data_IF_792918284511
#
_entry.id   IF_792918284511
#
_cell.length_a   1.000
_cell.length_b   1.000
_cell.length_c   1.000
_cell.angle_alpha   90.00
_cell.angle_beta   90.00
_cell.angle_gamma   90.00
#
_symmetry.space_group_name_H-M   'P 1'
#
loop_
_entity.id
_entity.type
_entity.pdbx_description
1 polymer ?
#
# COMPACT_ATOMS: atom_id res chain seq x y z
N UNK A 1 15.44 -32.13 -37.59
CA UNK A 1 15.92 -32.39 -35.97
C UNK A 1 15.97 -30.54 -35.69
N UNK A 2 16.23 -29.91 -36.41
CA UNK A 2 16.24 -28.54 -35.61
C UNK A 2 14.72 -28.31 -35.25
N UNK A 3 13.70 -28.49 -35.32
CA UNK A 3 12.37 -28.03 -35.09
C UNK A 3 12.15 -28.49 -33.33
N UNK A 4 12.85 -29.72 -32.75
CA UNK A 4 12.55 -30.10 -31.92
C UNK A 4 13.92 -28.91 -30.73
N UNK A 5 15.03 -29.20 -30.99
CA UNK A 5 15.83 -28.42 -30.41
C UNK A 5 15.75 -26.53 -29.88
N UNK A 6 15.09 -26.13 -31.01
CA UNK A 6 14.23 -24.54 -30.75
C UNK A 6 13.35 -24.46 -29.54
N UNK A 7 12.03 -25.74 -29.66
CA UNK A 7 11.12 -25.54 -28.78
C UNK A 7 11.80 -26.20 -27.28
N UNK A 8 12.82 -26.74 -27.18
CA UNK A 8 13.00 -27.48 -26.08
C UNK A 8 13.94 -26.34 -25.34
N UNK A 9 14.90 -25.51 -25.91
CA UNK A 9 15.87 -24.66 -25.57
C UNK A 9 14.52 -23.17 -25.20
N UNK A 10 13.90 -22.89 -25.82
CA UNK A 10 12.36 -21.58 -25.52
C UNK A 10 11.64 -22.04 -24.32
N UNK A 11 11.40 -23.72 -23.97
CA UNK A 11 10.91 -24.52 -22.69
C UNK A 11 12.08 -23.98 -21.64
N UNK A 12 13.26 -24.27 -21.85
CA UNK A 12 13.87 -23.80 -20.60
C UNK A 12 14.36 -22.61 -20.21
N UNK A 13 14.62 -21.67 -21.04
CA UNK A 13 14.78 -20.10 -21.67
C UNK A 13 13.22 -19.56 -20.65
N UNK A 14 12.02 -20.07 -21.08
CA UNK A 14 10.71 -19.78 -19.89
C UNK A 14 10.73 -20.19 -18.61
N UNK A 15 11.37 -21.44 -18.15
CA UNK A 15 11.49 -22.03 -17.59
C UNK A 15 12.30 -21.15 -16.29
N UNK A 16 13.37 -21.28 -16.39
CA UNK A 16 14.21 -19.78 -16.19
C UNK A 16 14.04 -18.39 -15.74
N UNK A 17 13.04 -17.59 -16.85
CA UNK A 17 12.62 -16.66 -16.68
C UNK A 17 11.61 -16.38 -15.55
N UNK A 18 10.89 -17.48 -15.55
CA UNK A 18 9.70 -17.95 -14.48
C UNK A 18 10.28 -18.04 -13.12
N UNK A 19 11.49 -18.73 -12.98
CA UNK A 19 11.92 -19.08 -11.69
C UNK A 19 12.86 -17.12 -11.52
N UNK A 20 13.58 -16.76 -12.09
CA UNK A 20 14.08 -15.12 -11.91
C UNK A 20 13.33 -14.36 -11.79
N UNK A 21 12.24 -14.50 -12.50
CA UNK A 21 10.91 -13.51 -11.66
C UNK A 21 10.51 -13.69 -10.33
N UNK A 22 10.46 -15.45 -9.78
CA UNK A 22 10.15 -15.31 -8.41
C UNK A 22 11.07 -15.46 -7.58
N UNK A 23 12.74 -15.32 -7.82
CA UNK A 23 13.47 -15.04 -6.91
C UNK A 23 13.61 -13.48 -6.52
N UNK A 24 13.29 -12.79 -7.98
CA UNK A 24 13.29 -11.50 -7.63
C UNK A 24 11.97 -10.80 -6.96
N UNK A 25 10.63 -11.33 -6.57
CA UNK A 25 9.59 -11.30 -6.45
C UNK A 25 10.28 -10.80 -4.85
N UNK A 26 10.79 -12.18 -4.50
CA UNK A 26 10.88 -12.67 -2.97
C UNK A 26 11.85 -11.62 -2.03
N UNK A 27 12.65 -11.89 -3.26
CA UNK A 27 13.98 -10.91 -2.71
C UNK A 27 13.38 -9.16 -2.23
N UNK A 28 12.38 -8.71 -3.45
CA UNK A 28 12.15 -7.24 -3.03
C UNK A 28 10.70 -7.33 -1.85
N UNK A 29 10.54 -8.31 -2.11
CA UNK A 29 9.38 -8.13 -0.76
C UNK A 29 10.57 -8.00 0.64
N UNK A 30 11.31 -8.49 1.00
CA UNK A 30 12.14 -8.38 1.65
C UNK A 30 12.42 -6.78 2.91
N UNK A 31 12.42 -5.95 1.72
CA UNK A 31 12.74 -4.73 2.55
C UNK A 31 11.04 -5.03 3.26
N UNK A 32 9.69 -4.49 2.31
CA UNK A 32 8.67 -4.26 2.53
C UNK A 32 8.19 -4.80 4.09
N UNK A 33 8.59 -5.99 4.01
CA UNK A 33 8.33 -7.10 5.14
C UNK A 33 9.07 -6.88 6.26
N UNK A 34 10.36 -6.25 6.36
CA UNK A 34 11.15 -5.67 7.44
C UNK A 34 10.35 -4.40 8.11
N UNK A 35 9.78 -3.42 6.93
CA UNK A 35 9.11 -2.13 6.90
C UNK A 35 8.02 -1.94 8.00
N UNK A 36 7.07 -3.44 7.61
CA UNK A 36 5.82 -4.21 7.85
C UNK A 36 6.58 -4.65 10.00
N UNK A 37 7.46 -5.60 10.12
CA UNK A 37 7.73 -5.84 10.57
C UNK A 37 8.02 -4.49 12.12
N UNK A 38 8.84 -3.73 11.55
CA UNK A 38 9.09 -2.49 12.69
C UNK A 38 7.66 -1.82 12.84
N UNK A 39 6.64 -2.18 12.30
CA UNK A 39 5.26 -1.43 12.67
C UNK A 39 4.84 -2.52 13.52
N UNK A 40 5.29 -3.09 13.99
CA UNK A 40 4.97 -4.00 15.23
C UNK A 40 5.25 -3.24 16.63
N UNK A 41 5.95 -2.21 16.77
CA UNK A 41 7.12 -1.22 17.48
C UNK A 41 6.06 -0.18 17.86
N UNK A 42 4.76 -0.09 16.62
CA UNK A 42 4.24 1.04 16.69
C UNK A 42 3.26 0.83 18.10
N UNK A 43 2.85 2.39 18.68
CA UNK A 43 2.23 2.90 19.36
C UNK A 43 1.53 4.53 19.42
N UNK A 44 0.53 4.57 20.12
CA UNK A 44 -0.11 6.14 20.01
C UNK A 44 1.07 6.95 20.97
N UNK A 45 1.14 8.56 19.92
CA UNK A 45 2.29 9.61 20.67
C UNK A 45 1.90 10.59 20.73
N UNK A 46 1.80 11.29 21.06
CA UNK A 46 1.09 12.78 21.78
C UNK A 46 -0.34 12.84 21.06
N UNK A 47 -0.39 13.14 19.73
CA UNK A 47 -1.42 13.75 19.67
C UNK A 47 -2.27 12.28 19.11
N UNK A 48 -1.43 11.28 18.96
CA UNK A 48 -3.33 9.99 19.09
C UNK A 48 -3.53 10.24 20.48
N UNK A 49 -3.49 9.82 21.61
CA UNK A 49 -3.73 9.96 22.59
C UNK A 49 -4.55 11.35 23.46
N UNK A 50 -4.20 12.36 22.01
CA UNK A 50 -5.73 13.18 22.21
C UNK A 50 -6.68 13.11 21.28
N UNK A 51 -6.92 12.25 20.63
CA UNK A 51 -7.40 12.17 19.33
C UNK A 51 -8.20 10.88 19.91
N UNK A 52 -7.96 9.88 20.50
CA UNK A 52 -8.19 9.05 21.56
C UNK A 52 -9.06 9.69 22.95
N UNK A 53 -8.56 10.20 23.56
CA UNK A 53 -9.10 10.52 24.36
C UNK A 53 -10.56 11.13 24.34
N UNK A 54 -10.23 12.42 22.92
CA UNK A 54 -11.67 13.11 22.33
C UNK A 54 -12.51 11.59 22.44
N UNK A 55 -12.56 10.48 21.41
CA UNK A 55 -13.07 10.03 20.92
C UNK A 55 -13.50 8.73 21.99
N UNK A 56 -12.78 8.81 23.33
CA UNK A 56 -13.85 8.20 24.63
C UNK A 56 -14.82 9.07 25.29
N UNK A 57 -14.10 10.45 25.56
CA UNK A 57 -15.11 11.54 26.30
C UNK A 57 -16.26 11.65 25.41
N UNK A 58 -15.87 11.54 24.04
CA UNK A 58 -17.52 12.56 23.73
C UNK A 58 -18.24 11.10 22.51
N UNK A 59 -17.46 10.13 22.29
CA UNK A 59 -17.87 8.91 21.48
C UNK A 59 -17.60 9.34 20.07
N UNK A 60 -17.95 8.90 19.20
CA UNK A 60 -17.51 8.69 17.51
C UNK A 60 -17.73 10.03 17.09
N UNK A 61 -19.34 10.98 17.07
CA UNK A 61 -19.98 11.83 16.09
C UNK A 61 -19.58 12.78 17.35
N UNK A 62 -19.80 13.04 18.33
CA UNK A 62 -19.11 13.92 19.36
C UNK A 62 -17.74 14.42 18.83
N UNK A 63 -16.89 13.28 18.85
CA UNK A 63 -15.09 13.65 18.60
C UNK A 63 -15.04 14.21 17.26
N UNK A 64 -15.96 14.15 16.60
CA UNK A 64 -16.43 14.35 15.26
C UNK A 64 -16.34 16.00 14.87
N UNK A 65 -17.42 16.25 15.88
CA UNK A 65 -17.82 17.74 15.95
C UNK A 65 -16.95 18.43 17.00
N UNK A 66 -16.19 17.91 17.26
CA UNK A 66 -15.35 18.72 18.64
C UNK A 66 -13.98 18.99 17.54
N UNK A 67 -13.58 18.13 17.19
CA UNK A 67 -11.77 18.40 16.01
C UNK A 67 -12.28 19.21 14.47
N UNK A 68 -13.81 19.46 14.35
CA UNK A 68 -14.38 20.03 13.54
C UNK A 68 -14.43 21.48 13.91
N UNK A 69 -14.57 21.44 14.96
CA UNK A 69 -14.96 22.82 15.68
C UNK A 69 -13.75 24.17 16.14
N UNK A 70 -12.52 23.11 16.66
CA UNK A 70 -11.93 23.40 17.77
C UNK A 70 -10.30 23.04 17.25
N UNK A 71 -9.61 22.70 15.96
CA UNK A 71 -8.97 22.05 15.57
C UNK A 71 -8.60 22.88 14.14
N UNK A 72 -8.72 21.62 12.90
CA UNK A 72 -8.06 22.13 11.62
C UNK A 72 -9.35 22.03 10.55
N UNK A 73 -10.54 21.22 10.65
CA UNK A 73 -11.66 21.51 9.56
C UNK A 73 -11.41 20.08 9.05
N UNK A 74 -10.25 19.47 9.71
CA UNK A 74 -9.72 18.29 8.22
C UNK A 74 -10.42 17.22 8.60
N UNK A 75 -11.86 17.35 8.32
CA UNK A 75 -12.93 16.40 8.94
C UNK A 75 -12.63 15.14 8.09
N UNK A 76 -12.07 14.72 7.44
CA UNK A 76 -11.82 13.22 6.73
C UNK A 76 -10.60 12.50 7.03
N UNK A 77 -9.74 13.53 7.48
CA UNK A 77 -8.65 12.94 8.83
C UNK A 77 -8.76 12.25 10.20
N UNK A 78 -10.21 12.85 10.42
CA UNK A 78 -10.50 13.30 11.88
C UNK A 78 -11.31 11.98 12.19
N UNK A 79 -12.29 11.92 10.45
CA UNK A 79 -13.08 10.76 10.25
C UNK A 79 -11.97 9.37 10.49
N UNK A 80 -11.11 9.14 9.94
CA UNK A 80 -10.59 8.20 9.52
C UNK A 80 -9.65 7.87 10.65
N UNK A 81 -8.91 8.54 11.30
CA UNK A 81 -8.53 8.44 12.63
C UNK A 81 -9.21 8.16 13.79
N UNK A 82 -10.88 8.59 14.38
CA UNK A 82 -11.35 7.77 15.01
C UNK A 82 -11.99 6.88 14.86
N UNK A 83 -12.01 6.24 13.10
CA UNK A 83 -13.06 5.17 12.84
C UNK A 83 -11.90 3.64 13.42
N UNK A 84 -10.36 4.62 13.23
CA UNK A 84 -9.40 3.22 13.48
C UNK A 84 -9.11 3.18 14.71
N UNK A 85 -8.91 4.15 15.66
CA UNK A 85 -9.21 4.22 16.69
C UNK A 85 -10.15 3.31 17.73
N UNK A 86 -11.27 3.34 17.08
CA UNK A 86 -12.63 2.47 17.51
C UNK A 86 -11.83 0.91 18.13
N UNK A 87 -10.72 0.62 17.15
CA UNK A 87 -10.27 -0.64 16.98
C UNK A 87 -9.36 -0.86 18.46
N UNK A 88 -9.07 0.02 19.28
CA UNK A 88 -8.12 0.01 20.16
C UNK A 88 -6.63 0.48 19.86
N UNK A 89 -5.73 0.98 20.89
CA UNK A 89 -4.56 1.48 20.23
C UNK A 89 -3.61 0.30 19.98
N UNK A 90 -4.06 -1.03 19.63
CA UNK A 90 -3.54 -2.38 19.21
C UNK A 90 -3.23 -2.19 17.68
N UNK A 91 -4.34 -1.30 17.12
CA UNK A 91 -4.34 -1.74 15.53
C UNK A 91 -2.88 -0.66 15.00
N UNK A 92 -2.24 0.35 15.61
CA UNK A 92 -1.05 1.12 15.35
C UNK A 92 -0.07 0.05 15.02
N UNK A 93 0.45 -1.26 15.39
CA UNK A 93 1.12 -2.28 14.87
C UNK A 93 0.59 -3.02 13.89
N UNK A 94 -0.43 -3.08 13.46
CA UNK A 94 -0.70 -3.66 12.14
C UNK A 94 -1.05 -2.43 10.92
N UNK A 95 -0.96 -1.39 11.32
CA UNK A 95 -1.27 -0.45 9.90
C UNK A 95 -0.31 -0.40 9.19
N UNK A 96 1.16 -0.32 9.81
CA UNK A 96 1.85 -0.31 8.79
C UNK A 96 1.99 -1.16 7.50
N UNK A 97 1.85 -2.47 7.93
CA UNK A 97 2.08 -3.88 7.05
C UNK A 97 0.61 -4.09 6.10
N UNK A 98 -0.81 -3.40 7.14
CA UNK A 98 -1.79 -3.35 6.09
C UNK A 98 -1.58 -2.53 5.03
N UNK A 99 -1.38 -1.16 5.07
CA UNK A 99 -0.89 -0.17 4.08
C UNK A 99 0.23 -0.67 2.94
N UNK A 100 1.07 -1.19 3.64
CA UNK A 100 2.29 -1.77 2.48
C UNK A 100 1.32 -2.75 1.55
N UNK A 101 0.90 -3.70 2.03
CA UNK A 101 -0.04 -4.73 1.21
C UNK A 101 -1.17 -4.23 0.57
N UNK A 102 -1.65 -3.15 1.11
CA UNK A 102 -2.93 -2.72 0.16
C UNK A 102 -1.95 -1.75 -0.72
N UNK A 103 -0.87 -1.12 -0.73
CA UNK A 103 -0.35 -0.25 -2.05
C UNK A 103 -0.03 -1.50 -2.83
N UNK A 104 1.04 -2.25 -2.49
CA UNK A 104 1.37 -3.10 -3.19
C UNK A 104 0.16 -3.86 -4.12
N UNK A 105 -0.81 -3.87 -3.51
CA UNK A 105 -2.26 -4.77 -4.45
C UNK A 105 -2.39 -3.54 -5.25
N UNK A 106 -2.60 -2.47 -5.04
CA UNK A 106 -3.09 -1.30 -5.70
C UNK A 106 -2.34 -1.12 -6.91
N UNK A 107 -0.94 -1.05 -6.73
CA UNK A 107 0.02 -1.12 -8.23
C UNK A 107 0.03 -2.09 -8.75
N UNK A 108 0.02 -3.58 -8.14
CA UNK A 108 -0.59 -4.79 -8.91
C UNK A 108 -1.59 -4.39 -10.23
N UNK A 109 -2.44 -3.86 -9.36
CA UNK A 109 -3.74 -3.96 -10.09
C UNK A 109 -3.94 -2.54 -11.63
N UNK A 110 -3.15 -1.69 -10.97
CA UNK A 110 -2.91 -0.56 -11.75
C UNK A 110 -2.09 -0.86 -12.66
N UNK A 111 -0.63 -1.70 -12.24
CA UNK A 111 0.10 -1.91 -13.77
C UNK A 111 -0.42 -3.23 -14.60
N UNK A 112 -0.99 -4.08 -14.12
CA UNK A 112 -2.20 -4.92 -14.56
C UNK A 112 -3.07 -4.41 -15.99
N UNK A 113 -3.74 -3.34 -15.88
CA UNK A 113 -4.80 -2.67 -16.26
C UNK A 113 -4.00 -1.51 -17.21
N UNK A 114 -3.03 -1.81 -17.06
CA UNK A 114 -2.23 -0.31 -17.87
C UNK A 114 -2.43 -1.36 -19.63
N UNK A 115 -2.83 -0.68 -20.83
CA UNK A 115 -2.94 -1.26 -22.04
C UNK A 115 -1.46 -1.53 -22.29
N UNK A 116 -1.35 -2.78 -22.95
CA UNK A 116 0.03 -3.52 -22.98
C UNK A 116 -0.08 -4.23 -24.20
N UNK A 117 -0.52 -3.49 -25.15
CA UNK A 117 -0.87 -3.98 -26.71
C UNK A 117 -2.25 -5.73 -26.60
N UNK A 118 -1.52 -6.73 -27.35
CA UNK A 118 -2.53 -8.09 -27.60
C UNK A 118 -2.23 -9.06 -26.27
N UNK A 119 -1.33 -8.36 -25.16
CA UNK A 119 -1.39 -9.01 -24.21
C UNK A 119 -1.34 -8.37 -22.72
N UNK A 120 -2.38 -8.06 -22.00
CA UNK A 120 -2.59 -7.55 -20.47
C UNK A 120 -1.20 -8.33 -19.62
N UNK A 121 -0.25 -7.51 -18.87
CA UNK A 121 0.75 -7.87 -18.38
C UNK A 121 0.32 -8.95 -17.67
N UNK A 122 1.13 -10.01 -17.40
CA UNK A 122 0.69 -11.39 -16.48
C UNK A 122 1.25 -10.90 -15.19
N UNK A 123 0.42 -11.90 -13.84
CA UNK A 123 0.49 -11.06 -12.77
C UNK A 123 1.91 -11.10 -12.43
N UNK A 124 2.58 -11.80 -12.44
CA UNK A 124 3.95 -12.17 -12.07
C UNK A 124 4.80 -11.17 -12.71
N UNK A 125 4.79 -10.00 -13.91
CA UNK A 125 5.32 -9.63 -14.44
C UNK A 125 4.75 -7.87 -13.35
N UNK A 126 3.10 -8.30 -13.27
CA UNK A 126 2.92 -6.67 -12.65
C UNK A 126 3.48 -6.80 -11.19
N UNK A 127 2.96 -7.63 -10.46
CA UNK A 127 3.56 -7.56 -8.86
C UNK A 127 5.24 -7.29 -9.10
N UNK A 128 6.22 -7.93 -10.04
CA UNK A 128 7.80 -7.35 -10.00
C UNK A 128 7.72 -5.91 -10.36
N UNK A 129 6.96 -5.43 -11.13
CA UNK A 129 6.78 -3.89 -11.74
C UNK A 129 6.38 -3.16 -10.45
N UNK A 130 5.26 -3.57 -9.91
CA UNK A 130 4.82 -2.68 -8.50
C UNK A 130 5.58 -2.79 -7.51
N UNK A 131 6.29 -3.55 -7.33
CA UNK A 131 7.20 -4.22 -5.97
C UNK A 131 8.34 -2.89 -5.75
N UNK A 132 9.37 -2.88 -7.36
CA UNK A 132 9.91 -2.15 -7.59
C UNK A 132 9.52 -0.78 -7.22
N UNK A 133 9.30 0.19 -7.70
CA UNK A 133 8.79 1.56 -7.13
C UNK A 133 8.06 1.89 -5.70
N UNK A 134 7.68 0.78 -4.81
CA UNK A 134 7.06 0.65 -3.80
C UNK A 134 8.62 0.37 -2.99
N UNK A 135 9.04 -0.11 -3.27
CA UNK A 135 10.19 -0.52 -2.59
C UNK A 135 11.66 0.55 -2.35
N UNK A 136 11.12 1.38 -3.83
CA UNK A 136 12.28 2.30 -3.82
C UNK A 136 11.69 3.24 -2.95
N UNK A 137 10.49 3.74 -3.02
CA UNK A 137 9.88 5.12 -2.07
C UNK A 137 9.88 4.54 -0.20
N UNK A 138 9.62 2.93 -0.37
CA UNK A 138 10.17 2.96 1.51
C UNK A 138 11.21 3.04 2.17
N UNK A 139 12.56 2.69 0.80
CA UNK A 139 13.74 2.66 0.77
C UNK A 139 14.32 4.25 1.09
N UNK A 140 13.52 5.15 0.35
CA UNK A 140 14.26 6.45 -0.10
C UNK A 140 13.32 7.57 0.31
N UNK A 141 12.37 6.89 1.81
CA UNK A 141 11.67 8.55 2.07
C UNK A 141 12.28 8.95 3.42
N UNK A 142 12.53 10.10 3.17
CA UNK A 142 13.41 10.93 4.30
C UNK A 142 13.09 10.88 5.53
N UNK A 143 12.06 10.41 6.02
CA UNK A 143 11.49 10.06 7.39
C UNK A 143 10.45 8.79 7.49
N UNK A 144 11.00 8.03 7.27
CA UNK A 144 9.88 6.31 7.90
C UNK A 144 8.94 6.35 8.60
N UNK A 145 9.51 7.00 9.88
CA UNK A 145 8.90 6.96 11.69
C UNK A 145 7.82 7.57 11.33
N UNK A 146 7.88 9.32 10.65
CA UNK A 146 6.28 10.06 10.29
C UNK A 146 5.81 9.43 9.07
N UNK A 147 5.93 9.20 8.41
CA UNK A 147 5.21 8.79 7.15
C UNK A 147 4.54 7.06 7.09
N UNK A 148 5.37 6.40 8.01
CA UNK A 148 4.66 5.45 8.15
C UNK A 148 4.72 4.12 9.05
N UNK A 149 5.39 4.24 10.00
CA UNK A 149 4.92 3.97 11.43
C UNK A 149 4.46 4.68 12.52
N UNK A 150 4.41 5.99 12.44
CA UNK A 150 3.27 7.10 13.23
C UNK A 150 1.75 7.05 12.48
N UNK A 151 0.32 6.55 13.40
CA UNK A 151 -0.39 6.59 13.26
C UNK A 151 -0.68 7.72 12.45
N UNK A 152 -1.33 8.64 13.17
CA UNK A 152 -1.99 10.15 12.33
C UNK A 152 -1.03 10.29 11.32
N UNK A 153 0.62 9.89 10.75
CA UNK A 153 1.37 10.52 10.39
C UNK A 153 1.12 9.64 9.13
N UNK A 154 1.10 8.30 9.22
CA UNK A 154 0.27 7.34 8.36
C UNK A 154 -0.85 7.45 7.36
N UNK A 155 -2.06 7.76 8.34
CA UNK A 155 -2.99 8.47 7.70
C UNK A 155 -2.69 9.84 7.16
N UNK A 156 -2.26 10.72 7.12
CA UNK A 156 -2.07 11.60 6.70
C UNK A 156 -1.06 11.60 5.02
N UNK A 157 -0.26 10.80 5.39
CA UNK A 157 0.74 10.86 4.06
C UNK A 157 0.77 9.54 3.56
N UNK A 158 0.91 8.48 3.69
CA UNK A 158 1.03 6.92 2.95
C UNK A 158 -0.92 6.71 2.70
N UNK A 159 -1.75 6.65 3.74
CA UNK A 159 -3.24 6.75 3.14
C UNK A 159 -3.45 7.43 2.36
N UNK A 160 -3.67 8.15 2.38
CA UNK A 160 -4.11 9.35 0.35
C UNK A 160 -3.45 8.81 -0.44
N UNK A 161 -2.25 8.11 -0.83
CA UNK A 161 -1.12 7.73 -1.52
C UNK A 161 -1.48 5.89 -2.13
N UNK A 162 -2.02 5.58 -1.24
CA UNK A 162 -2.75 3.94 -1.14
C UNK A 162 -4.13 4.03 -1.86
N UNK A 163 -5.23 5.17 -1.72
CA UNK A 163 -6.03 5.41 -1.98
C UNK A 163 -6.46 5.76 -3.49
N UNK A 164 -5.22 7.04 -3.74
CA UNK A 164 -5.16 7.55 -5.02
C UNK A 164 -4.28 6.45 -6.11
N UNK A 165 -3.75 5.61 -5.58
CA UNK A 165 -3.03 4.45 -6.44
C UNK A 165 -4.28 3.70 -7.00
N UNK A 166 -5.39 3.18 -5.86
CA UNK A 166 -6.56 2.12 -6.28
C UNK A 166 -7.45 2.59 -7.16
N UNK A 167 -8.17 4.14 -6.77
CA UNK A 167 -8.04 5.05 -7.60
C UNK A 167 -7.97 4.90 -9.12
N UNK A 168 -6.85 5.65 -9.36
CA UNK A 168 -6.18 5.19 -10.57
C UNK A 168 -6.10 3.76 -10.93
N UNK A 169 -6.00 2.44 -10.54
CA UNK A 169 -5.95 1.13 -11.04
C UNK A 169 -7.83 0.84 -11.68
N UNK A 170 -8.74 1.54 -10.61
CA UNK A 170 -9.90 1.63 -10.83
C UNK A 170 -10.37 1.69 -12.17
N UNK A 171 -9.56 3.29 -12.17
CA UNK A 171 -10.00 3.97 -13.46
C UNK A 171 -8.73 3.35 -14.94
N UNK A 172 -7.88 2.97 -14.71
CA UNK A 172 -7.48 2.44 -15.84
C UNK A 172 -8.32 1.22 -16.30
N UNK A 173 -8.86 0.38 -15.01
CA UNK A 173 -10.07 -0.76 -15.75
C UNK A 173 -10.91 -0.59 -16.14
N UNK A 174 -11.18 0.57 -16.31
CA UNK A 174 -12.32 1.24 -17.15
C UNK A 174 -12.17 2.23 -18.19
N UNK A 175 -11.20 1.96 -18.44
CA UNK A 175 -10.45 3.04 -19.27
C UNK A 175 -11.25 2.10 -21.15
N UNK A 176 -11.53 1.14 -21.38
CA UNK A 176 -11.86 0.36 -22.34
C UNK A 176 -12.35 1.12 -23.70
N UNK A 177 -13.38 2.08 -23.45
CA UNK A 177 -14.42 2.53 -23.68
C UNK A 177 -14.14 3.63 -25.17
N UNK A 178 -13.88 4.16 -25.32
CA UNK A 178 -13.68 5.35 -26.38
C UNK A 178 -12.90 4.75 -27.53
N UNK A 179 -12.51 4.51 -27.86
CA UNK A 179 -12.31 3.77 -29.71
C UNK A 179 -13.12 2.80 -30.38
#
# INVERSE_FOLDING_TARGET
MAFGLARVLRKYDLTWLVISQWAAIIALTLPLRAAGYLGLSARYLADDYCTAGTLIDLGFWGSQRYWYLHWSGRYAFTFFVNLLELAGPGITRALPGIFLALWLLALTLFFRSLPAGANSMSWRAAILTAISPLVGIVLGMPDRYQSLIWFTGLLTYTAPLVILTALAAWSAQRWEGWH
#
